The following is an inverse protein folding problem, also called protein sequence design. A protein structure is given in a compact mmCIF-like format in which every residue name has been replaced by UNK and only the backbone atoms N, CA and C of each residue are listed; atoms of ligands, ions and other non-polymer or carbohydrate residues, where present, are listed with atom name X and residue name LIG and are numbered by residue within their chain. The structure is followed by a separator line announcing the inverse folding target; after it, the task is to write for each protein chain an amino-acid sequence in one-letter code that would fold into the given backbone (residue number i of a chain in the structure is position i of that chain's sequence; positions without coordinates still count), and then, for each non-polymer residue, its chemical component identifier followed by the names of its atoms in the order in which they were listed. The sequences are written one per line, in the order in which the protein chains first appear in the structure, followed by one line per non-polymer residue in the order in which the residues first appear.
data_IF_536554990005
#
_entry.id   IF_536554990005
#
_cell.length_a   1.000
_cell.length_b   1.000
_cell.length_c   1.000
_cell.angle_alpha   90.00
_cell.angle_beta   90.00
_cell.angle_gamma   90.00
#
_symmetry.space_group_name_H-M   'P 1'
#
loop_
_entity.id
_entity.type
_entity.pdbx_description
1 polymer ?
#
# COMPACT_ATOMS: atom_id res chain seq x y z
N UNK A 1 -10.91 12.40 -33.92
CA UNK A 1 -11.41 11.61 -33.42
C UNK A 1 -12.37 11.13 -34.51
N UNK A 2 -12.52 9.39 -35.00
CA UNK A 2 -13.82 9.68 -35.61
C UNK A 2 -14.35 7.80 -34.38
N UNK A 3 -15.53 8.32 -34.19
CA UNK A 3 -16.64 7.48 -33.05
C UNK A 3 -16.81 6.40 -33.63
N UNK A 4 -17.45 6.28 -35.13
CA UNK A 4 -18.05 5.25 -35.59
C UNK A 4 -17.88 5.33 -37.41
N UNK A 5 -17.90 4.15 -37.90
CA UNK A 5 -17.87 4.08 -39.32
C UNK A 5 -18.81 4.66 -39.95
N UNK A 6 -19.81 4.71 -39.76
CA UNK A 6 -20.73 5.38 -40.35
C UNK A 6 -21.86 6.46 -39.32
N UNK A 7 -22.40 6.82 -39.89
CA UNK A 7 -23.45 7.48 -38.98
C UNK A 7 -24.53 6.81 -38.28
N UNK A 8 -25.07 6.46 -39.29
CA UNK A 8 -25.87 4.93 -38.87
C UNK A 8 -25.23 4.00 -37.50
N UNK A 9 -24.51 3.97 -37.84
CA UNK A 9 -24.17 2.88 -36.67
C UNK A 9 -23.78 3.96 -35.40
N UNK A 10 -23.67 4.80 -35.80
CA UNK A 10 -23.10 5.99 -34.14
C UNK A 10 -24.97 5.88 -33.94
N UNK A 11 -26.25 6.42 -34.64
CA UNK A 11 -26.98 6.31 -33.89
C UNK A 11 -27.85 5.08 -33.11
N UNK A 12 -27.82 4.10 -33.82
CA UNK A 12 -28.04 2.60 -33.38
C UNK A 12 -27.33 2.39 -32.40
N UNK A 13 -26.03 2.67 -31.43
CA UNK A 13 -25.32 2.60 -30.68
C UNK A 13 -25.52 3.35 -29.83
N UNK A 14 -26.09 4.77 -30.22
CA UNK A 14 -26.56 5.34 -29.33
C UNK A 14 -27.94 5.25 -28.62
N UNK A 15 -29.53 4.46 -29.79
CA UNK A 15 -30.37 4.27 -28.92
C UNK A 15 -30.07 2.87 -27.87
N UNK A 16 -29.11 1.89 -27.91
CA UNK A 16 -29.11 0.89 -27.75
C UNK A 16 -28.59 1.20 -26.27
N UNK A 17 -27.58 2.34 -26.70
CA UNK A 17 -27.24 2.61 -24.83
C UNK A 17 -28.68 3.36 -24.17
N UNK A 18 -29.26 4.02 -24.80
CA UNK A 18 -30.29 4.74 -24.61
C UNK A 18 -31.36 3.81 -23.45
N UNK A 19 -31.38 2.55 -24.66
CA UNK A 19 -32.13 1.58 -24.01
C UNK A 19 -31.89 1.04 -22.67
N UNK A 20 -30.66 0.49 -22.73
CA UNK A 20 -29.78 -0.31 -21.51
C UNK A 20 -29.86 0.59 -20.43
N UNK A 21 -29.50 1.73 -20.43
CA UNK A 21 -29.47 2.81 -19.63
C UNK A 21 -30.69 2.76 -18.92
N UNK A 22 -31.56 2.94 -19.44
CA UNK A 22 -33.42 3.01 -19.11
C UNK A 22 -33.81 2.04 -18.77
N UNK A 23 -33.36 0.63 -19.31
CA UNK A 23 -33.74 -0.88 -17.95
C UNK A 23 -32.84 -0.51 -16.92
N UNK A 24 -31.66 -0.22 -16.74
CA UNK A 24 -30.85 -0.07 -15.37
C UNK A 24 -31.32 0.83 -14.81
N UNK A 25 -32.63 1.52 -14.97
CA UNK A 25 -32.83 2.54 -14.18
C UNK A 25 -32.09 4.19 -13.71
N UNK A 26 -31.42 4.48 -14.96
CA UNK A 26 -30.81 5.51 -15.33
C UNK A 26 -31.12 6.50 -16.19
N UNK A 27 -31.72 7.82 -15.08
CA UNK A 27 -32.49 8.78 -16.02
C UNK A 27 -32.10 9.59 -17.43
N UNK A 28 -33.28 9.31 -18.04
CA UNK A 28 -33.35 9.33 -20.10
C UNK A 28 -31.96 10.78 -19.75
N UNK A 29 -32.61 11.97 -18.93
CA UNK A 29 -31.92 13.21 -19.05
C UNK A 29 -30.47 13.24 -18.80
N UNK A 30 -29.96 12.36 -17.84
CA UNK A 30 -28.63 11.83 -17.81
C UNK A 30 -27.89 11.34 -19.14
N UNK A 31 -28.25 10.43 -19.41
CA UNK A 31 -27.75 9.64 -20.58
C UNK A 31 -27.81 10.69 -21.63
N UNK A 32 -28.82 11.38 -22.20
CA UNK A 32 -28.75 12.52 -23.66
C UNK A 32 -27.95 13.40 -23.02
N UNK A 33 -27.80 14.16 -21.80
CA UNK A 33 -26.77 15.39 -21.32
C UNK A 33 -25.17 14.43 -21.67
N UNK A 34 -24.78 13.43 -21.59
CA UNK A 34 -23.70 12.78 -21.78
C UNK A 34 -23.46 12.43 -23.01
N UNK A 35 -24.27 12.06 -23.95
CA UNK A 35 -24.21 11.58 -25.55
C UNK A 35 -23.74 13.03 -25.69
N UNK A 36 -24.85 14.40 -25.74
CA UNK A 36 -24.59 15.65 -26.06
C UNK A 36 -23.41 16.21 -25.58
N UNK A 37 -22.71 15.93 -24.59
CA UNK A 37 -21.48 16.40 -24.17
C UNK A 37 -20.10 15.58 -25.06
N UNK A 38 -20.37 14.66 -25.35
CA UNK A 38 -19.42 13.79 -26.10
C UNK A 38 -19.45 14.59 -27.75
N UNK A 39 -20.82 14.38 -27.83
CA UNK A 39 -20.91 15.25 -29.33
C UNK A 39 -20.55 16.71 -29.78
N UNK A 40 -20.71 17.38 -28.71
CA UNK A 40 -20.05 19.07 -28.44
C UNK A 40 -18.50 18.28 -28.28
N UNK A 41 -17.78 17.48 -28.16
CA UNK A 41 -16.40 17.41 -28.01
C UNK A 41 -16.10 17.27 -29.56
N UNK A 42 -16.54 16.31 -29.94
CA UNK A 42 -15.98 16.26 -31.58
C UNK A 42 -16.38 16.98 -32.45
N UNK A 43 -17.84 17.73 -32.50
CA UNK A 43 -18.24 18.37 -33.50
C UNK A 43 -18.27 20.07 -33.55
N UNK A 44 -18.33 20.11 -31.84
CA UNK A 44 -18.08 21.42 -31.88
C UNK A 44 -16.39 21.84 -32.00
N UNK A 45 -15.71 23.34 -32.40
CA UNK A 45 -14.73 23.62 -32.64
C UNK A 45 -14.19 23.92 -31.14
N UNK A 46 -13.45 23.30 -30.75
CA UNK A 46 -12.65 23.83 -28.95
C UNK A 46 -12.04 25.27 -29.76
N UNK A 47 -12.76 26.25 -28.95
CA UNK A 47 -11.42 27.37 -28.78
C UNK A 47 -10.29 27.24 -28.40
N UNK A 48 -9.83 27.75 -28.86
CA UNK A 48 -8.20 27.07 -28.88
C UNK A 48 -7.35 28.46 -27.91
N UNK A 49 -7.80 27.84 -26.49
CA UNK A 49 -6.72 28.99 -25.80
C UNK A 49 -5.91 29.12 -25.78
N UNK A 50 -5.57 30.21 -25.42
CA UNK A 50 -3.86 30.84 -25.87
C UNK A 50 -3.30 30.35 -24.89
N UNK A 51 -2.13 29.00 -25.11
CA UNK A 51 -0.90 28.32 -24.24
C UNK A 51 -0.97 29.56 -23.49
N UNK A 52 -1.20 29.10 -21.87
CA UNK A 52 -1.24 29.34 -20.12
C UNK A 52 0.72 30.01 -20.32
N UNK A 53 0.52 31.10 -19.90
CA UNK A 53 1.88 31.41 -19.37
C UNK A 53 2.42 30.39 -18.83
N UNK A 54 3.94 29.61 -19.31
CA UNK A 54 5.09 29.01 -18.27
C UNK A 54 4.71 29.43 -16.82
N UNK A 55 3.87 29.16 -15.60
CA UNK A 55 4.08 29.66 -14.63
C UNK A 55 5.33 28.57 -14.02
N UNK A 56 5.85 29.21 -12.96
CA UNK A 56 6.99 28.22 -11.68
C UNK A 56 5.81 28.19 -10.58
N UNK A 57 5.70 26.46 -10.85
CA UNK A 57 4.70 25.86 -9.74
C UNK A 57 5.64 25.58 -8.85
N UNK A 58 5.28 26.72 -7.40
CA UNK A 58 5.70 26.23 -6.03
C UNK A 58 5.01 25.76 -5.75
N UNK A 59 5.23 24.48 -5.09
CA UNK A 59 4.44 23.04 -4.06
C UNK A 59 4.47 23.59 -2.43
N UNK A 60 3.24 23.94 -2.04
CA UNK A 60 3.59 24.12 -0.69
C UNK A 60 2.57 22.83 0.33
N UNK A 61 3.47 22.73 1.06
CA UNK A 61 3.06 21.12 2.16
C UNK A 61 2.22 22.01 3.24
N UNK A 62 1.11 21.41 3.49
CA UNK A 62 0.61 22.45 4.51
C UNK A 62 0.03 20.60 5.59
N UNK A 63 -0.16 21.05 6.99
CA UNK A 63 -0.34 19.68 7.58
C UNK A 63 -2.10 19.81 7.60
N UNK A 64 -2.76 18.63 7.17
CA UNK A 64 -4.77 18.78 7.38
C UNK A 64 -4.79 19.04 8.88
N UNK A 65 -5.32 20.08 9.39
CA UNK A 65 -6.19 20.38 10.57
C UNK A 65 -7.64 20.78 10.42
N UNK A 66 -8.61 20.23 9.37
CA UNK A 66 -9.35 20.50 8.84
C UNK A 66 -9.65 21.87 8.18
N UNK A 67 -11.05 22.75 8.45
CA UNK A 67 -11.21 23.92 7.80
C UNK A 67 -10.20 24.99 7.71
N UNK A 68 -9.31 25.22 9.33
CA UNK A 68 -8.39 25.80 9.12
C UNK A 68 -7.65 25.99 8.16
N UNK A 69 -6.79 24.93 7.84
CA UNK A 69 -5.63 24.15 6.75
C UNK A 69 -6.06 24.58 5.24
N UNK A 70 -7.39 24.82 5.19
CA UNK A 70 -8.36 25.26 4.02
C UNK A 70 -7.95 26.54 3.89
N UNK A 71 -9.02 27.39 4.85
CA UNK A 71 -8.24 28.68 4.80
C UNK A 71 -6.69 28.99 4.88
N UNK A 72 -6.14 28.82 5.75
CA UNK A 72 -4.07 29.33 5.16
C UNK A 72 -4.25 28.81 3.87
N UNK A 73 -4.37 27.99 3.06
CA UNK A 73 -3.74 27.04 1.46
C UNK A 73 -3.92 28.33 0.79
N UNK A 74 -5.94 28.74 0.96
CA UNK A 74 -6.11 30.03 -0.09
C UNK A 74 -5.80 31.24 0.48
N UNK A 75 -5.49 32.02 1.73
CA UNK A 75 -4.88 32.94 1.91
C UNK A 75 -3.51 32.80 1.42
N UNK A 76 -2.60 31.80 1.33
CA UNK A 76 -1.41 32.04 0.64
C UNK A 76 -1.30 32.04 -0.51
N UNK A 77 -2.16 30.91 -1.08
CA UNK A 77 -2.40 30.97 -2.77
C UNK A 77 -2.52 32.20 -3.43
N UNK A 78 -3.83 33.18 -2.67
CA UNK A 78 -4.30 34.93 -2.99
C UNK A 78 -3.33 35.76 -2.79
N UNK A 79 -2.47 35.51 -1.89
CA UNK A 79 -1.92 36.63 -1.48
C UNK A 79 0.17 36.33 -2.52
N UNK A 80 0.21 35.21 -2.35
CA UNK A 80 1.55 35.04 -3.48
C UNK A 80 0.63 35.15 -5.13
N UNK A 81 -0.19 34.95 -5.32
CA UNK A 81 -1.26 35.62 -6.66
C UNK A 81 -0.62 36.91 -6.78
N UNK A 82 -1.15 37.64 -5.70
CA UNK A 82 -1.27 39.22 -5.47
C UNK A 82 0.30 39.87 -5.82
N UNK A 83 1.41 38.49 -5.21
CA UNK A 83 2.66 39.67 -5.29
C UNK A 83 3.20 39.30 -6.26
N UNK A 84 3.06 37.79 -7.10
CA UNK A 84 4.12 37.19 -7.99
C UNK A 84 2.75 36.71 -8.92
N UNK A 85 2.93 37.37 -9.87
CA UNK A 85 1.22 36.99 -11.06
C UNK A 85 1.99 35.58 -12.08
N UNK A 86 3.28 35.46 -12.05
CA UNK A 86 3.76 34.28 -12.90
C UNK A 86 4.08 33.18 -12.21
N UNK A 87 4.20 33.09 -10.53
CA UNK A 87 4.01 31.90 -9.62
C UNK A 87 2.59 31.08 -9.49
N UNK A 88 2.77 29.26 -9.71
CA UNK A 88 1.81 29.31 -9.07
C UNK A 88 1.84 28.58 -8.24
N UNK A 89 1.21 28.88 -7.08
CA UNK A 89 1.30 28.02 -5.30
C UNK A 89 0.32 26.68 -5.31
N UNK A 90 0.44 25.29 -5.71
CA UNK A 90 -0.43 24.45 -5.08
C UNK A 90 0.13 23.71 -3.80
N UNK A 91 -0.90 23.72 -3.25
CA UNK A 91 -0.97 23.12 -2.04
C UNK A 91 -1.65 22.23 -1.54
N UNK A 92 -0.69 20.98 -0.73
CA UNK A 92 -0.63 19.95 -0.71
C UNK A 92 -1.33 19.75 0.70
N UNK A 93 -1.81 19.01 1.02
CA UNK A 93 -2.23 18.62 2.37
C UNK A 93 -1.63 17.51 2.72
N UNK A 94 -0.51 17.04 3.98
CA UNK A 94 -0.59 16.34 4.71
C UNK A 94 -0.92 15.81 5.60
N UNK A 95 -1.15 14.52 5.94
CA UNK A 95 -1.30 14.14 7.24
C UNK A 95 -0.52 13.15 8.02
N UNK A 96 -0.50 13.68 9.16
CA UNK A 96 0.67 13.11 10.40
C UNK A 96 0.57 11.77 10.60
N UNK A 97 -0.58 11.44 10.58
CA UNK A 97 -0.88 9.78 11.21
C UNK A 97 -1.76 9.43 10.10
N UNK A 98 -1.81 8.67 9.31
CA UNK A 98 -2.57 7.77 8.15
C UNK A 98 -2.93 6.67 9.11
N UNK A 99 -4.04 6.40 8.56
CA UNK A 99 -4.65 4.80 9.62
C UNK A 99 -3.74 3.99 9.61
N UNK A 100 -3.10 3.68 8.30
CA UNK A 100 -1.92 2.05 8.17
C UNK A 100 -1.09 2.61 8.55
N UNK A 101 -0.44 3.50 9.14
CA UNK A 101 0.61 3.74 10.24
C UNK A 101 0.04 3.26 11.79
N UNK A 102 -1.53 3.27 12.27
CA UNK A 102 -1.25 3.06 13.46
C UNK A 102 -2.24 1.53 13.43
N UNK A 103 -2.47 1.19 12.00
CA UNK A 103 -3.45 -0.19 12.09
C UNK A 103 -1.87 -1.10 11.32
N UNK A 104 -1.31 -2.30 11.84
CA UNK A 104 -0.54 -3.36 10.66
C UNK A 104 -1.98 -4.21 10.37
N UNK A 105 -1.58 -4.34 8.68
CA UNK A 105 -3.01 -4.99 8.28
C UNK A 105 -2.73 -6.36 8.89
N UNK A 106 -1.70 -7.35 9.55
CA UNK A 106 -2.32 -8.12 10.34
C UNK A 106 -1.45 -8.69 11.92
N UNK A 107 -1.68 -9.09 12.30
CA UNK A 107 -1.13 -9.29 13.85
C UNK A 107 0.30 -9.85 13.68
N UNK A 108 1.22 -9.48 14.34
CA UNK A 108 2.72 -9.84 14.35
C UNK A 108 2.90 -11.60 14.61
N UNK A 109 2.93 -12.35 14.02
CA UNK A 109 3.13 -13.81 14.63
C UNK A 109 4.59 -13.69 15.60
N UNK A 110 4.44 -14.07 16.69
CA UNK A 110 5.42 -14.56 17.18
C UNK A 110 6.50 -15.49 16.87
N UNK A 111 7.58 -15.84 17.21
CA UNK A 111 8.82 -16.24 16.35
C UNK A 111 8.62 -17.69 16.69
N UNK A 112 8.42 -18.07 18.09
CA UNK A 112 8.23 -19.69 18.23
C UNK A 112 7.17 -20.14 17.06
N UNK A 113 6.14 -19.31 16.74
CA UNK A 113 4.76 -19.83 16.13
C UNK A 113 5.10 -19.96 14.91
N UNK A 114 5.71 -19.19 14.11
CA UNK A 114 6.55 -19.02 12.75
C UNK A 114 6.27 -20.58 12.33
N UNK A 115 6.27 -20.63 10.42
CA UNK A 115 6.38 -21.86 10.37
C UNK A 115 7.20 -21.42 9.32
N UNK A 116 8.13 -22.39 8.37
CA UNK A 116 8.62 -22.41 6.67
C UNK A 116 9.83 -21.26 6.97
N UNK A 117 10.28 -21.43 8.61
CA UNK A 117 11.94 -20.58 8.25
C UNK A 117 12.55 -21.36 8.64
N UNK A 118 13.55 -20.67 8.35
CA UNK A 118 15.77 -21.03 8.51
C UNK A 118 16.11 -20.49 9.87
N UNK A 119 16.26 -21.27 10.92
CA UNK A 119 16.53 -21.02 11.62
C UNK A 119 18.25 -21.57 12.00
N UNK A 120 18.72 -21.15 12.43
CA UNK A 120 20.67 -21.17 14.00
C UNK A 120 20.86 -21.83 15.13
N UNK A 121 20.92 -22.91 15.20
CA UNK A 121 21.21 -23.17 16.58
C UNK A 121 22.50 -23.36 16.57
N UNK A 122 23.00 -22.97 17.81
CA UNK A 122 24.59 -22.46 18.21
C UNK A 122 24.65 -23.30 19.62
N UNK A 123 25.94 -24.05 19.78
CA UNK A 123 26.47 -24.84 20.94
C UNK A 123 27.03 -23.90 21.88
N UNK A 124 26.39 -23.87 22.86
CA UNK A 124 26.88 -23.26 24.28
C UNK A 124 28.15 -23.38 24.30
N UNK A 125 28.99 -24.96 24.04
CA UNK A 125 29.96 -25.45 24.65
C UNK A 125 31.33 -25.11 23.20
N UNK A 126 31.07 -25.22 22.23
CA UNK A 126 32.18 -25.62 21.18
C UNK A 126 31.51 -24.03 20.18
N UNK A 127 30.39 -23.28 19.98
CA UNK A 127 30.18 -21.93 19.31
C UNK A 127 30.23 -22.03 17.98
N UNK A 128 29.79 -24.39 18.16
CA UNK A 128 29.71 -24.38 16.78
C UNK A 128 28.22 -24.33 15.94
N UNK A 129 27.97 -23.96 14.66
CA UNK A 129 26.27 -23.66 14.06
C UNK A 129 25.82 -24.39 13.44
N UNK A 130 24.23 -24.60 13.62
CA UNK A 130 23.94 -25.65 12.70
C UNK A 130 22.75 -25.19 12.13
N UNK A 131 22.75 -24.77 10.97
CA UNK A 131 21.21 -23.71 10.11
C UNK A 131 20.54 -25.10 9.48
N UNK A 132 19.41 -24.97 9.73
CA UNK A 132 18.13 -25.95 9.81
C UNK A 132 17.04 -24.65 8.87
N UNK A 133 16.45 -25.84 8.08
CA UNK A 133 14.92 -25.15 8.17
C UNK A 133 13.50 -26.24 8.68
N UNK A 134 12.33 -25.73 8.33
CA UNK A 134 11.24 -26.09 8.90
C UNK A 134 9.91 -25.91 8.16
N UNK A 135 8.96 -26.59 7.94
CA UNK A 135 7.89 -26.51 7.51
C UNK A 135 6.84 -26.75 8.81
N UNK A 136 7.19 -26.79 10.14
CA UNK A 136 6.71 -26.87 11.33
C UNK A 136 6.78 -25.41 12.12
N UNK A 137 5.85 -25.20 13.00
CA UNK A 137 6.52 -24.17 14.28
C UNK A 137 7.33 -24.39 14.53
N UNK A 138 8.28 -23.62 14.61
CA UNK A 138 9.88 -23.18 14.85
C UNK A 138 10.14 -23.19 16.42
N UNK A 139 9.10 -23.49 17.35
CA UNK A 139 9.01 -24.34 18.91
C UNK A 139 9.03 -25.77 18.59
N UNK A 140 8.10 -26.36 18.39
CA UNK A 140 7.98 -27.56 18.20
C UNK A 140 9.16 -28.11 17.64
N UNK A 141 10.24 -27.52 16.41
CA UNK A 141 11.23 -28.16 15.97
C UNK A 141 12.13 -28.19 16.92
N UNK A 142 12.11 -26.97 17.50
CA UNK A 142 13.39 -27.66 19.10
C UNK A 142 13.11 -27.82 19.97
N UNK A 143 11.72 -28.14 20.23
CA UNK A 143 11.47 -29.28 21.38
C UNK A 143 11.89 -30.71 20.51
N UNK A 144 12.09 -30.89 18.93
CA UNK A 144 12.24 -32.55 18.47
C UNK A 144 14.10 -32.59 18.92
N UNK A 145 14.64 -31.46 18.82
CA UNK A 145 15.79 -31.34 18.42
C UNK A 145 16.37 -31.63 20.59
N UNK A 146 16.11 -30.93 21.20
CA UNK A 146 16.14 -31.20 22.52
C UNK A 146 15.27 -32.84 22.78
N UNK A 147 14.19 -33.19 22.82
CA UNK A 147 13.88 -34.53 22.91
C UNK A 147 14.92 -35.72 22.90
N UNK A 148 15.80 -35.30 21.19
CA UNK A 148 16.83 -36.57 20.67
C UNK A 148 17.59 -36.58 21.95
N UNK A 149 18.15 -35.13 21.70
CA UNK A 149 19.28 -35.27 22.63
C UNK A 149 19.08 -35.88 23.91
N UNK A 150 17.68 -35.62 25.14
CA UNK A 150 17.49 -36.43 25.73
C UNK A 150 17.57 -37.96 25.43
N UNK A 151 16.97 -38.12 24.25
CA UNK A 151 17.40 -39.84 24.39
C UNK A 151 18.71 -40.48 23.97
N UNK A 152 19.60 -39.84 23.36
CA UNK A 152 20.92 -40.28 22.97
C UNK A 152 21.95 -40.00 23.74
N UNK A 153 21.46 -38.69 24.86
CA UNK A 153 22.74 -38.40 25.70
C UNK A 153 22.43 -39.33 27.30
N UNK A 154 21.69 -39.80 27.88
CA UNK A 154 21.97 -40.74 28.41
C UNK A 154 22.29 -41.80 28.83
N UNK A 155 22.42 -42.72 27.41
CA UNK A 155 23.52 -43.77 27.32
C UNK A 155 25.29 -43.42 26.57
N UNK A 156 25.51 -42.07 26.92
CA UNK A 156 26.87 -41.65 26.71
C UNK A 156 27.34 -41.02 27.94
N UNK A 157 26.61 -40.89 29.51
CA UNK A 157 27.61 -40.71 30.17
C UNK A 157 27.49 -41.40 31.36
N UNK A 158 28.85 -42.16 31.95
CA UNK A 158 29.27 -42.27 33.32
C UNK A 158 30.11 -40.75 33.12
N UNK A 159 30.12 -40.28 34.59
CA UNK A 159 30.20 -38.63 34.90
C UNK A 159 31.24 -37.97 35.43
N UNK A 160 31.21 -36.70 35.05
CA UNK A 160 32.01 -35.98 35.45
C UNK A 160 30.93 -34.38 35.57
N UNK A 161 31.22 -34.28 37.02
CA UNK A 161 29.74 -33.14 37.70
C UNK A 161 29.91 -31.80 36.68
N UNK A 162 28.96 -31.32 36.56
CA UNK A 162 28.26 -29.98 37.02
C UNK A 162 26.70 -29.46 36.62
N UNK A 163 26.27 -29.68 36.60
CA UNK A 163 25.10 -29.25 36.66
C UNK A 163 24.70 -27.91 36.25
N UNK A 164 24.79 -27.73 34.61
CA UNK A 164 24.53 -26.54 34.24
C UNK A 164 23.12 -26.05 32.95
N UNK A 165 21.88 -25.60 33.92
CA UNK A 165 20.71 -25.55 32.90
C UNK A 165 21.28 -24.94 32.17
N UNK A 166 21.06 -25.39 30.84
CA UNK A 166 21.08 -25.04 29.64
C UNK A 166 19.39 -24.36 29.40
N UNK A 167 19.74 -22.94 29.78
CA UNK A 167 19.04 -22.15 29.00
C UNK A 167 19.30 -22.02 27.86
N UNK A 168 18.41 -22.51 26.97
CA UNK A 168 18.18 -22.57 25.27
C UNK A 168 17.74 -20.58 25.57
N UNK A 169 18.51 -19.74 25.61
CA UNK A 169 18.13 -18.45 25.25
C UNK A 169 17.71 -18.41 23.69
N UNK A 170 16.50 -17.95 23.46
CA UNK A 170 15.90 -17.28 21.60
C UNK A 170 17.11 -16.58 21.56
N UNK A 171 17.77 -16.73 20.81
CA UNK A 171 18.79 -15.62 20.31
C UNK A 171 19.20 -15.81 18.59
N UNK A 172 18.86 -14.43 18.24
CA UNK A 172 19.33 -13.92 16.75
C UNK A 172 18.31 -14.89 15.38
N UNK A 173 16.57 -14.87 15.05
CA UNK A 173 16.66 -14.93 13.76
C UNK A 173 16.96 -13.97 12.53
N UNK A 174 17.79 -14.18 12.03
CA UNK A 174 17.59 -13.27 10.91
C UNK A 174 16.69 -13.77 9.62
N UNK A 175 15.46 -13.54 10.14
CA UNK A 175 14.68 -13.69 8.88
C UNK A 175 14.70 -12.31 7.77
N UNK A 176 15.08 -13.22 6.38
CA UNK A 176 14.99 -12.57 5.34
C UNK A 176 13.88 -12.25 4.85
#
# INVERSE_FOLDING_TARGET
MKICSTHQALHDEFEFIRRLSFKNGYPIAFVESVIRRQLNLVYEPREIKPPKPETDIVVLRVLYYGNPSHIYGKRVTTAVAAQYPLKQVRVVYDVTARIGHNFTTKDKIPTELRSGVVYEATCPVCNEKYIGETCRHLKTRINEHLSYQKRVIPSLTQPRGTATNTTVKPQKLIVN
#
